data_IF_130485708833
#
_entry.id   IF_130485708833
#
_cell.length_a   1.000
_cell.length_b   1.000
_cell.length_c   1.000
_cell.angle_alpha   90.00
_cell.angle_beta   90.00
_cell.angle_gamma   90.00
#
_symmetry.space_group_name_H-M   'P 1'
#
loop_
_entity.id
_entity.type
_entity.pdbx_description
1 polymer ?
#
# COMPACT_ATOMS: atom_id res chain seq x y z
N UNK A 1 25.66 -3.04 -7.56
CA UNK A 1 24.69 -2.71 -6.35
C UNK A 1 24.45 -3.87 -5.82
N UNK A 2 24.97 -3.99 -4.66
CA UNK A 2 24.39 -5.04 -3.38
C UNK A 2 23.49 -4.48 -2.79
N UNK A 3 22.70 -5.76 -2.05
CA UNK A 3 21.53 -5.37 -1.04
C UNK A 3 21.52 -4.34 -0.11
N UNK A 4 22.20 -4.71 0.48
CA UNK A 4 23.09 -3.14 1.53
C UNK A 4 23.03 -1.84 0.93
N UNK A 5 23.64 -1.70 -0.20
CA UNK A 5 23.85 -0.21 -0.72
C UNK A 5 22.82 0.12 -1.10
N UNK A 6 21.51 -0.49 -1.69
CA UNK A 6 19.97 0.27 -2.06
C UNK A 6 19.81 1.21 -1.06
N UNK A 7 20.07 0.51 0.50
CA UNK A 7 19.05 1.50 1.39
C UNK A 7 20.41 2.50 1.89
N UNK A 8 21.54 1.87 1.80
CA UNK A 8 22.80 2.70 2.25
C UNK A 8 22.77 4.64 1.43
N UNK A 9 22.59 5.52 2.00
CA UNK A 9 23.26 6.71 1.71
C UNK A 9 24.55 6.77 1.48
N UNK A 10 25.03 6.65 0.09
CA UNK A 10 27.01 6.55 0.40
C UNK A 10 27.29 7.89 0.68
N UNK A 11 28.84 8.27 0.61
CA UNK A 11 29.89 9.03 0.80
C UNK A 11 29.46 10.18 -0.28
N UNK A 12 28.91 11.37 0.27
CA UNK A 12 29.16 12.62 -0.77
C UNK A 12 27.58 12.22 -1.42
N UNK A 13 26.92 11.44 -1.01
CA UNK A 13 25.52 11.33 -1.64
C UNK A 13 24.45 12.02 -0.64
N UNK A 14 24.09 13.50 -1.26
CA UNK A 14 22.91 14.00 -0.57
C UNK A 14 21.55 13.60 -1.17
N UNK A 15 20.91 13.08 -0.12
CA UNK A 15 19.50 12.64 0.26
C UNK A 15 18.82 13.80 0.64
N UNK A 16 17.35 15.17 -0.42
CA UNK A 16 17.14 15.69 0.39
C UNK A 16 15.26 15.47 -0.22
N UNK A 17 14.44 15.63 0.45
CA UNK A 17 12.99 15.90 0.11
C UNK A 17 12.98 16.96 -1.16
N UNK A 18 12.35 16.90 -1.98
CA UNK A 18 12.00 17.81 -3.03
C UNK A 18 11.04 17.25 -4.09
N UNK A 19 10.84 18.35 -4.86
CA UNK A 19 9.84 18.42 -5.37
C UNK A 19 9.39 16.82 -6.48
N UNK A 20 10.50 16.24 -6.70
CA UNK A 20 10.17 14.39 -7.41
C UNK A 20 9.21 13.78 -6.61
N UNK A 21 9.41 14.04 -5.16
CA UNK A 21 8.59 13.23 -4.08
C UNK A 21 7.30 13.91 -3.87
N UNK A 22 7.09 15.12 -4.37
CA UNK A 22 5.36 15.71 -3.90
C UNK A 22 4.84 15.43 -5.31
N UNK A 23 5.85 15.32 -6.68
CA UNK A 23 5.19 14.92 -7.86
C UNK A 23 4.77 13.73 -7.70
N UNK A 24 5.57 11.95 -7.17
CA UNK A 24 5.71 10.84 -7.35
C UNK A 24 4.33 10.73 -6.07
N UNK A 25 3.97 11.65 -5.02
CA UNK A 25 3.28 10.95 -4.06
C UNK A 25 1.75 11.64 -4.97
N UNK A 26 1.15 12.92 -5.71
CA UNK A 26 0.35 12.84 -6.54
C UNK A 26 0.16 11.94 -7.57
N UNK A 27 1.17 11.55 -8.15
CA UNK A 27 0.72 10.52 -9.19
C UNK A 27 0.58 9.31 -8.71
N UNK A 28 0.94 8.73 -7.33
CA UNK A 28 0.47 7.52 -6.85
C UNK A 28 -1.13 7.83 -5.84
N UNK A 29 -1.17 9.33 -5.56
CA UNK A 29 -3.12 9.70 -5.61
C UNK A 29 -3.59 9.40 -6.94
N UNK A 30 -3.34 9.52 -7.89
CA UNK A 30 -4.33 9.94 -9.24
C UNK A 30 -4.07 8.25 -9.53
N UNK A 31 -2.85 7.80 -9.78
CA UNK A 31 -3.10 6.36 -10.33
C UNK A 31 -4.08 5.40 -9.03
N UNK A 32 -3.79 5.21 -7.90
CA UNK A 32 -4.50 4.64 -6.67
C UNK A 32 -5.83 4.51 -6.98
N UNK A 33 -6.36 6.05 -7.10
CA UNK A 33 -7.86 6.27 -7.13
C UNK A 33 -8.43 5.72 -8.49
N UNK A 34 -7.50 6.09 -9.37
CA UNK A 34 -8.42 5.37 -10.97
C UNK A 34 -7.88 3.53 -10.58
N UNK A 35 -7.34 3.29 -10.13
CA UNK A 35 -7.57 1.53 -9.83
C UNK A 35 -7.84 1.43 -8.94
N UNK A 36 -8.21 1.81 -7.99
CA UNK A 36 -9.13 1.68 -6.81
C UNK A 36 -10.71 1.81 -7.36
N UNK A 37 -11.00 3.06 -7.76
CA UNK A 37 -12.34 2.90 -8.35
C UNK A 37 -12.67 2.13 -9.21
N UNK A 38 -12.02 1.23 -9.80
CA UNK A 38 -12.29 -0.17 -10.95
C UNK A 38 -12.47 -1.01 -10.22
N UNK A 39 -11.30 -1.55 -9.42
CA UNK A 39 -11.86 -2.41 -8.71
C UNK A 39 -12.67 -2.28 -7.68
N UNK A 40 -13.15 -1.39 -6.72
CA UNK A 40 -14.24 -1.25 -6.19
C UNK A 40 -15.53 -1.22 -7.42
N UNK A 41 -15.45 -1.40 -8.07
CA UNK A 41 -16.71 -1.71 -9.59
C UNK A 41 -17.00 -3.62 -9.96
N UNK A 42 -15.73 -4.11 -9.60
CA UNK A 42 -15.28 -5.10 -10.02
C UNK A 42 -16.31 -6.55 -9.27
N UNK A 43 -16.06 -6.45 -8.17
CA UNK A 43 -16.69 -7.35 -6.92
C UNK A 43 -16.61 -6.55 -5.56
N UNK A 44 -17.80 -5.57 -5.52
CA UNK A 44 -18.12 -4.98 -4.22
C UNK A 44 -18.48 -5.47 -3.15
N UNK A 45 -18.41 -5.50 -2.40
CA UNK A 45 -19.44 -6.02 -1.08
C UNK A 45 -20.01 -4.56 -0.65
N UNK A 46 -19.47 -3.65 -0.74
CA UNK A 46 -20.49 -2.83 0.52
C UNK A 46 -19.52 -1.88 1.12
N UNK A 47 -19.84 -0.48 1.02
CA UNK A 47 -19.22 0.65 1.89
C UNK A 47 -17.31 0.69 1.67
N UNK A 48 -16.98 0.62 0.49
CA UNK A 48 -15.53 0.38 -0.29
C UNK A 48 -14.89 -0.58 0.23
N UNK A 49 -15.60 -1.91 0.22
CA UNK A 49 -14.87 -3.28 0.69
C UNK A 49 -15.20 -4.12 -0.63
N UNK A 50 -14.22 -4.70 -0.76
CA UNK A 50 -14.15 -5.38 -2.13
C UNK A 50 -13.74 -6.72 -2.14
N UNK A 51 -13.64 -7.65 -2.80
CA UNK A 51 -13.11 -9.18 -2.94
C UNK A 51 -11.72 -9.00 -3.71
N UNK A 52 -11.56 -7.95 -4.77
CA UNK A 52 -10.69 -7.72 -5.19
C UNK A 52 -10.67 -6.52 -5.78
N UNK A 53 -8.95 -5.63 -4.82
CA UNK A 53 -9.45 -4.34 -4.76
C UNK A 53 -7.47 -3.91 -5.27
N UNK A 54 -7.05 -3.68 -6.58
CA UNK A 54 -5.89 -3.83 -7.13
C UNK A 54 -4.86 -2.77 -6.76
N UNK A 55 -5.73 -1.54 -6.17
CA UNK A 55 -4.78 -0.33 -5.67
C UNK A 55 -4.34 -0.60 -4.68
N UNK A 56 -4.54 -1.52 -3.67
CA UNK A 56 -3.61 -2.05 -2.44
C UNK A 56 -1.87 -2.24 -3.09
N UNK A 57 -1.80 -2.64 -4.12
CA UNK A 57 -0.54 -2.83 -4.94
C UNK A 57 0.42 -1.32 -5.24
N UNK A 58 -0.59 -0.38 -5.35
CA UNK A 58 -0.11 0.82 -5.27
C UNK A 58 0.34 1.28 -3.82
N UNK A 59 -0.48 0.89 -2.84
CA UNK A 59 -0.03 1.61 -1.32
C UNK A 59 0.91 0.78 -0.64
N UNK A 60 1.08 -1.13 -1.09
CA UNK A 60 2.29 -1.47 -0.96
C UNK A 60 3.78 -1.13 -1.58
N UNK A 61 3.96 -1.11 -2.71
CA UNK A 61 4.94 -0.73 -3.29
C UNK A 61 5.20 0.54 -3.38
N UNK A 62 4.41 1.68 -3.68
CA UNK A 62 4.52 2.68 -3.18
C UNK A 62 5.34 3.33 -1.78
N UNK A 63 4.75 2.51 -0.40
CA UNK A 63 5.52 2.36 0.59
C UNK A 63 7.02 2.13 0.50
N UNK A 64 6.90 0.94 -0.67
CA UNK A 64 8.49 0.36 -0.52
C UNK A 64 9.21 1.03 -1.26
N UNK A 65 9.40 1.75 -2.72
CA UNK A 65 9.89 2.25 -3.07
C UNK A 65 9.83 3.79 -2.35
N UNK A 66 9.06 4.47 -1.68
CA UNK A 66 8.70 6.03 -1.82
C UNK A 66 8.95 6.06 -0.33
N UNK A 67 8.82 5.53 0.67
CA UNK A 67 8.80 5.63 1.88
C UNK A 67 7.62 6.38 3.11
N UNK A 68 7.55 7.43 3.35
CA UNK A 68 6.74 8.37 4.13
C UNK A 68 6.06 9.05 3.10
N UNK A 69 6.12 9.29 1.54
CA UNK A 69 5.28 9.68 0.20
C UNK A 69 4.51 8.82 0.09
N UNK A 70 5.44 7.51 -0.31
CA UNK A 70 4.13 6.38 -0.70
C UNK A 70 3.10 6.58 0.27
N UNK A 71 3.58 6.24 1.94
CA UNK A 71 2.32 6.29 2.84
C UNK A 71 1.45 7.10 2.84
N UNK A 72 1.87 8.69 2.70
CA UNK A 72 1.37 9.48 2.18
C UNK A 72 -0.09 8.95 1.28
N UNK A 73 0.77 9.02 -0.17
CA UNK A 73 -0.43 8.54 -0.98
C UNK A 73 -1.15 7.78 -0.33
N UNK A 74 -0.96 6.22 0.12
CA UNK A 74 -1.54 5.34 0.09
C UNK A 74 -2.86 5.66 1.29
N UNK A 75 -2.73 6.69 2.06
CA UNK A 75 -3.75 6.83 3.22
C UNK A 75 -4.58 7.78 2.41
N UNK A 76 -4.39 8.77 1.13
CA UNK A 76 -5.60 9.94 0.47
C UNK A 76 -5.61 9.44 -0.22
N UNK A 77 -5.49 8.71 -1.25
CA UNK A 77 -5.72 8.06 -2.61
C UNK A 77 -7.38 7.68 -2.48
N UNK A 78 -7.35 6.19 -1.50
CA UNK A 78 -9.09 5.77 -1.30
C UNK A 78 -9.83 6.48 -0.45
N UNK A 79 -9.91 7.59 0.07
CA UNK A 79 -10.83 9.13 -0.03
C UNK A 79 -11.44 9.25 -1.31
N UNK A 80 -10.58 8.93 -2.49
CA UNK A 80 -11.46 9.51 -4.14
C UNK A 80 -11.63 8.46 -4.55
N UNK A 81 -11.27 6.87 -4.27
CA UNK A 81 -11.83 5.95 -5.10
C UNK A 81 -12.38 5.31 -4.12
N UNK A 82 -12.84 5.80 -2.91
CA UNK A 82 -13.73 5.04 -2.56
C UNK A 82 -15.69 6.12 -2.39
N UNK A 83 -14.92 7.37 -2.72
CA UNK A 83 -16.28 8.60 -2.77
C UNK A 83 -16.73 8.41 -4.12
N UNK A 84 -15.69 7.74 -5.07
CA UNK A 84 -15.87 7.61 -6.83
C UNK A 84 -17.16 6.57 -6.53
N UNK A 85 -16.68 5.24 -5.94
CA UNK A 85 -17.17 4.48 -5.64
C UNK A 85 -18.99 4.37 -4.80
N UNK A 86 -19.02 5.77 -4.17
CA UNK A 86 -20.28 5.44 -3.58
C UNK A 86 -19.95 5.76 -1.58
N UNK A 87 -18.64 5.69 -1.10
CA UNK A 87 -18.51 5.41 0.07
C UNK A 87 -18.87 6.82 0.53
N UNK A 88 -19.59 6.86 1.79
CA UNK A 88 -19.88 8.16 2.71
C UNK A 88 -18.25 8.33 2.79
N UNK A 89 -17.92 9.71 2.67
CA UNK A 89 -16.19 10.56 3.11
C UNK A 89 -15.92 10.35 4.31
N UNK A 90 -16.96 10.49 5.15
CA UNK A 90 -16.56 10.31 7.07
C UNK A 90 -16.15 8.57 7.08
N UNK A 91 -16.50 7.48 6.53
CA UNK A 91 -16.27 6.07 6.42
C UNK A 91 -14.93 6.19 5.74
N UNK A 92 -14.59 6.77 4.58
CA UNK A 92 -13.38 6.82 4.03
C UNK A 92 -12.13 7.42 5.03
N UNK A 93 -12.57 8.54 5.34
CA UNK A 93 -11.32 9.11 6.27
C UNK A 93 -11.35 8.30 7.55
N UNK A 94 -11.95 7.33 7.76
CA UNK A 94 -11.93 6.45 9.00
C UNK A 94 -11.29 5.41 8.96
N UNK A 95 -11.00 5.09 7.51
CA UNK A 95 -10.14 4.25 6.50
C UNK A 95 -8.65 4.66 6.83
N UNK A 96 -8.07 5.64 6.96
CA UNK A 96 -7.06 6.40 6.96
C UNK A 96 -5.79 5.42 7.73
N UNK A 97 -6.03 4.99 9.40
CA UNK A 97 -5.42 4.39 9.58
C UNK A 97 -4.87 2.82 9.19
N UNK A 98 -5.78 2.12 8.40
CA UNK A 98 -5.98 0.86 7.53
C UNK A 98 -4.86 1.16 6.42
N UNK A 99 -4.86 2.50 5.65
CA UNK A 99 -4.60 2.08 4.64
C UNK A 99 -2.76 2.83 4.69
N UNK A 100 -2.82 3.50 5.43
CA UNK A 100 -1.28 3.95 5.61
C UNK A 100 -0.99 2.82 6.54
N UNK A 101 -1.31 1.75 7.02
CA UNK A 101 -0.79 0.96 7.72
C UNK A 101 -0.05 -0.28 6.49
N UNK A 102 -1.08 -0.90 5.62
CA UNK A 102 -1.28 -1.40 4.47
C UNK A 102 0.28 -1.11 3.66
N UNK A 103 0.80 0.33 3.75
CA UNK A 103 1.52 1.19 3.16
C UNK A 103 3.07 1.17 4.08
N UNK A 104 2.41 1.04 5.23
CA UNK A 104 3.74 1.67 6.18
C UNK A 104 4.43 -0.32 6.59
N UNK A 105 3.59 -1.05 6.93
CA UNK A 105 4.06 -2.25 7.09
C UNK A 105 5.49 -3.59 6.06
N UNK A 106 5.15 -2.86 4.71
CA UNK A 106 5.90 -3.26 3.80
C UNK A 106 7.45 -2.55 3.47
N UNK A 107 6.71 -1.48 3.62
CA UNK A 107 7.69 -0.25 3.77
C UNK A 107 9.22 0.07 4.90
N UNK A 108 8.35 -0.46 6.20
CA UNK A 108 9.37 -0.60 6.97
C UNK A 108 10.08 -1.66 7.14
N UNK A 109 9.23 -2.92 6.87
CA UNK A 109 10.25 -3.91 6.74
C UNK A 109 11.11 -3.83 5.60
N UNK A 110 11.20 -3.68 4.54
CA UNK A 110 11.86 -3.82 3.27
C UNK A 110 13.35 -3.00 3.71
N UNK A 111 13.19 -1.81 4.50
CA UNK A 111 14.51 -1.01 5.02
C UNK A 111 14.92 -1.77 6.48
N UNK A 112 13.96 -1.72 7.04
CA UNK A 112 14.72 -2.73 8.33
C UNK A 112 15.57 -4.12 8.44
N UNK A 113 15.11 -4.42 7.18
CA UNK A 113 15.96 -5.57 6.81
C UNK A 113 16.47 -5.72 5.82
N UNK A 114 16.60 -4.11 5.02
CA UNK A 114 17.43 -4.29 3.90
C UNK A 114 17.27 -5.42 2.63
N UNK A 115 15.92 -5.26 2.04
CA UNK A 115 15.53 -6.40 1.80
C UNK A 115 15.57 -5.68 -0.15
N UNK A 116 16.02 -6.73 -0.88
CA UNK A 116 15.98 -6.24 -2.66
C UNK A 116 14.87 -5.87 -2.57
N UNK A 117 14.25 -4.57 -3.31
CA UNK A 117 12.73 -4.41 -3.65
C UNK A 117 12.61 -5.27 -4.84
N UNK A 118 14.35 -6.16 -5.86
CA UNK A 118 13.97 -6.73 -7.39
C UNK A 118 13.19 -8.33 -7.33
N UNK A 119 13.29 -8.20 -5.69
CA UNK A 119 13.08 -10.04 -4.79
C UNK A 119 13.84 -10.44 -5.48
N UNK A 120 15.22 -10.50 -5.21
CA UNK A 120 16.46 -11.66 -6.08
C UNK A 120 16.68 -12.67 -4.99
N UNK A 121 16.26 -12.56 -4.00
CA UNK A 121 16.55 -14.18 -2.60
C UNK A 121 15.29 -14.26 -2.22
N UNK A 122 15.06 -15.51 -1.51
CA UNK A 122 14.27 -16.25 -1.13
C UNK A 122 13.93 -15.56 0.08
N UNK A 123 14.89 -14.81 0.96
CA UNK A 123 14.74 -13.92 2.11
C UNK A 123 13.83 -12.69 1.52
N UNK A 124 13.85 -12.19 0.41
CA UNK A 124 13.51 -10.90 -0.21
C UNK A 124 12.12 -10.79 -0.31
N UNK A 125 11.44 -12.27 -0.51
CA UNK A 125 10.40 -12.63 -1.32
C UNK A 125 9.66 -13.20 0.06
N UNK A 126 10.18 -14.15 1.37
CA UNK A 126 9.54 -13.89 2.40
C UNK A 126 9.18 -12.85 3.06
N UNK A 127 10.22 -11.46 2.90
CA UNK A 127 9.92 -10.03 3.90
C UNK A 127 8.57 -9.70 2.86
N UNK A 128 8.82 -9.62 1.72
CA UNK A 128 7.07 -9.39 0.48
C UNK A 128 6.29 -9.91 1.21
N UNK A 129 6.04 -10.94 1.34
CA UNK A 129 5.29 -11.83 1.71
C UNK A 129 4.40 -12.02 2.67
N UNK A 130 5.26 -11.89 3.79
CA UNK A 130 4.99 -11.51 5.06
C UNK A 130 4.54 -10.28 5.46
N UNK A 131 5.31 -8.72 5.10
CA UNK A 131 4.94 -7.26 5.50
C UNK A 131 3.83 -6.89 4.44
N UNK A 132 3.07 -7.85 3.92
CA UNK A 132 2.29 -7.60 2.96
C UNK A 132 1.42 -8.10 3.61
N UNK A 133 1.46 -9.49 4.17
CA UNK A 133 -0.09 -10.32 4.69
C UNK A 133 0.17 -9.83 6.14
N UNK A 134 0.52 -8.87 6.71
CA UNK A 134 0.68 -8.12 8.24
C UNK A 134 -0.25 -6.87 7.79
N UNK A 135 0.14 -5.94 7.03
CA UNK A 135 -0.38 -5.31 6.63
C UNK A 135 -1.86 -5.14 6.09
N UNK A 136 -2.09 -6.16 5.69
CA UNK A 136 -3.23 -6.93 5.19
C UNK A 136 -4.04 -7.61 6.13
N UNK A 137 -4.04 -7.82 7.27
CA UNK A 137 -4.92 -8.42 8.57
C UNK A 137 -5.03 -7.37 9.46
N UNK A 138 -4.04 -5.91 9.14
CA UNK A 138 -4.55 -5.21 9.97
C UNK A 138 -5.65 -4.23 9.58
N UNK A 139 -5.44 -4.05 8.33
CA UNK A 139 -6.68 -3.47 7.47
C UNK A 139 -8.00 -4.21 7.46
N UNK A 140 -7.96 -5.49 7.16
CA UNK A 140 -8.59 -6.07 7.16
C UNK A 140 -9.67 -6.36 8.79
N UNK A 141 -8.71 -6.22 9.46
CA UNK A 141 -9.81 -6.31 11.17
C UNK A 141 -9.89 -4.88 11.31
N UNK A 142 -9.25 -3.71 11.04
CA UNK A 142 -9.35 -2.28 11.37
C UNK A 142 -10.67 -2.15 10.49
N UNK A 143 -10.81 -2.17 9.47
CA UNK A 143 -12.11 -1.82 8.71
C UNK A 143 -13.06 -2.33 8.88
N UNK A 144 -13.66 -3.74 9.02
CA UNK A 144 -14.54 -4.02 9.45
C UNK A 144 -15.21 -4.16 11.20
N UNK A 145 -14.33 -3.85 11.89
CA UNK A 145 -14.32 -3.86 13.57
C UNK A 145 -14.64 -2.72 13.88
N UNK A 146 -13.32 -1.88 13.51
CA UNK A 146 -13.40 -0.81 14.24
C UNK A 146 -14.56 0.60 13.56
N UNK A 147 -13.95 0.15 12.07
CA UNK A 147 -14.67 1.11 11.44
C UNK A 147 -16.60 1.17 10.95
N UNK A 148 -16.53 -0.06 10.35
CA UNK A 148 -18.08 -0.11 9.67
C UNK A 148 -18.63 -0.50 10.88
N UNK A 149 -18.79 -1.65 11.90
CA UNK A 149 -19.00 -1.55 13.02
C UNK A 149 -19.48 -0.85 13.88
N UNK A 150 -18.25 0.19 14.26
CA UNK A 150 -18.51 1.10 14.84
C UNK A 150 -19.35 2.10 14.76
N UNK A 151 -19.59 2.65 12.90
CA UNK A 151 -20.45 2.99 12.73
C UNK A 151 -21.93 2.55 12.34
N UNK A 152 -22.08 1.43 12.84
CA UNK A 152 -23.42 0.84 13.09
C UNK A 152 -24.00 0.38 11.63
N UNK A 153 -22.88 -0.05 10.73
CA UNK A 153 -23.10 -0.21 9.14
C UNK A 153 -22.81 -1.49 8.65
N UNK A 154 -22.09 -2.70 9.52
CA UNK A 154 -22.06 -3.67 9.95
C UNK A 154 -23.07 -4.65 10.71
N UNK A 155 -24.18 -5.65 10.56
CA UNK A 155 -24.33 -6.42 11.62
C UNK A 155 -23.15 -7.40 11.68
N UNK A 156 -23.21 -7.74 13.20
CA UNK A 156 -22.23 -8.98 14.04
C UNK A 156 -22.33 -9.91 12.39
N UNK A 157 -23.42 -10.57 12.50
CA UNK A 157 -23.04 -11.64 11.38
C UNK A 157 -22.40 -11.34 10.27
N UNK A 158 -22.30 -9.90 9.42
CA UNK A 158 -21.55 -9.70 8.00
C UNK A 158 -20.24 -9.75 8.17
N UNK A 159 -19.93 -9.24 9.55
CA UNK A 159 -18.36 -9.00 9.81
C UNK A 159 -17.39 -10.15 9.12
N UNK A 160 -17.44 -11.65 9.64
CA UNK A 160 -16.53 -12.25 8.93
C UNK A 160 -16.11 -12.16 7.55
N UNK A 161 -17.64 -11.92 7.05
CA UNK A 161 -17.92 -11.79 5.32
C UNK A 161 -16.91 -10.65 4.96
N UNK A 162 -16.63 -9.39 5.40
CA UNK A 162 -16.55 -8.17 5.57
C UNK A 162 -14.74 -8.42 5.89
N UNK A 163 -14.49 -9.02 6.62
CA UNK A 163 -13.09 -9.44 6.85
C UNK A 163 -11.78 -10.26 6.25
N UNK A 164 -13.07 -11.50 5.47
CA UNK A 164 -12.30 -12.24 4.27
C UNK A 164 -12.54 -11.51 3.35
N UNK A 165 -13.15 -10.70 3.27
CA UNK A 165 -13.20 -10.07 1.66
C UNK A 165 -12.35 -9.11 1.06
N UNK A 166 -12.37 -8.25 2.51
CA UNK A 166 -11.00 -7.46 2.27
C UNK A 166 -9.68 -8.09 2.65
N UNK A 167 -9.74 -8.94 3.09
CA UNK A 167 -7.96 -9.66 3.40
C UNK A 167 -7.75 -10.36 2.09
N UNK A 168 -8.76 -11.18 1.71
CA UNK A 168 -8.57 -12.26 0.08
C UNK A 168 -8.70 -11.02 -1.07
N UNK A 169 -9.04 -10.32 -1.03
CA UNK A 169 -9.08 -9.28 -2.44
C UNK A 169 -7.44 -8.52 -1.47
N UNK A 170 -7.47 -7.85 -0.74
CA UNK A 170 -6.31 -7.14 -0.79
C UNK A 170 -5.06 -8.23 -1.10
N UNK A 171 -5.03 -9.57 -0.10
CA UNK A 171 -3.57 -10.49 -0.10
C UNK A 171 -3.52 -10.93 -1.81
N UNK A 172 -4.51 -11.35 -2.28
CA UNK A 172 -4.34 -11.50 -3.42
C UNK A 172 -4.00 -10.61 -5.10
N UNK A 173 -4.56 -9.81 -4.74
CA UNK A 173 -4.02 -8.62 -5.66
C UNK A 173 -2.70 -7.73 -5.27
N UNK A 174 -2.41 -7.83 -4.04
CA UNK A 174 -1.05 -6.76 -3.22
C UNK A 174 0.18 -8.12 -3.68
N UNK A 175 -0.14 -9.06 -3.34
CA UNK A 175 1.15 -10.21 -3.97
C UNK A 175 1.18 -10.26 -5.45
N UNK A 176 0.01 -10.60 -6.10
CA UNK A 176 0.27 -10.66 -8.00
C UNK A 176 0.74 -9.38 -8.65
N UNK A 177 -0.01 -8.36 -8.34
CA UNK A 177 0.10 -7.05 -8.68
C UNK A 177 1.84 -6.18 -8.41
N UNK A 178 1.80 -6.48 -6.51
CA UNK A 178 3.24 -6.27 -6.26
C UNK A 178 4.33 -6.47 -6.79
N UNK A 179 4.75 -8.51 -6.97
CA UNK A 179 5.65 -8.92 -7.60
C UNK A 179 5.90 -8.49 -9.13
N UNK A 180 4.58 -8.33 -9.84
CA UNK A 180 4.74 -8.02 -11.27
C UNK A 180 5.99 -6.62 -11.03
N UNK A 181 5.34 -5.88 -10.88
CA UNK A 181 5.83 -4.37 -10.33
C UNK A 181 7.27 -4.21 -9.73
N UNK A 182 7.24 -4.69 -8.75
CA UNK A 182 8.64 -5.23 -7.75
C UNK A 182 10.07 -5.51 -9.13
N UNK A 183 9.13 -6.85 -9.65
CA UNK A 183 9.79 -7.51 -10.76
C UNK A 183 10.56 -6.57 -11.79
N UNK A 184 9.51 -6.33 -12.32
CA UNK A 184 9.28 -5.11 -13.55
C UNK A 184 10.34 -3.95 -13.47
N UNK A 185 9.71 -3.02 -12.20
CA UNK A 185 10.19 -1.77 -12.06
C UNK A 185 11.71 -1.26 -11.21
N UNK A 186 11.38 -2.34 -10.02
CA UNK A 186 12.61 -1.80 -8.75
C UNK A 186 14.05 -1.94 -9.29
N UNK A 187 14.37 -2.53 -10.63
CA UNK A 187 15.60 -2.47 -11.46
C UNK A 187 15.90 -1.19 -11.85
N UNK A 188 14.85 -0.15 -12.31
CA UNK A 188 14.91 1.32 -12.95
C UNK A 188 14.91 1.72 -11.65
N UNK A 189 13.99 2.03 -10.52
CA UNK A 189 13.03 2.89 -9.35
C UNK A 189 14.31 3.17 -8.40
N UNK A 190 14.90 2.03 -8.05
CA UNK A 190 16.05 2.36 -6.97
C UNK A 190 17.46 2.90 -7.88
N UNK A 191 17.32 3.11 -8.65
CA UNK A 191 18.76 3.92 -9.24
C UNK A 191 18.65 5.93 -9.40
N UNK A 192 16.78 5.85 -9.23
CA UNK A 192 16.80 7.19 -9.18
C UNK A 192 16.55 8.45 -8.42
N UNK A 193 16.51 9.41 -8.01
CA UNK A 193 16.76 10.26 -7.38
C UNK A 193 15.03 10.54 -6.71
N UNK A 194 14.28 9.86 -7.16
CA UNK A 194 12.89 9.46 -6.34
C UNK A 194 12.57 8.62 -5.01
N UNK A 195 13.86 7.31 -5.46
CA UNK A 195 13.93 6.16 -4.63
C UNK A 195 14.12 6.72 -3.15
N UNK A 196 13.42 6.50 -2.11
CA UNK A 196 13.89 7.03 -0.83
C UNK A 196 14.14 5.73 -0.11
N UNK A 197 15.67 5.88 0.72
CA UNK A 197 16.36 4.83 1.32
C UNK A 197 16.12 5.07 2.91
N UNK A 198 15.99 5.83 3.35
CA UNK A 198 15.40 6.47 4.67
C UNK A 198 13.54 6.41 4.51
N UNK A 199 13.10 7.43 5.42
CA UNK A 199 11.62 7.42 5.25
C UNK A 199 11.29 9.09 4.34
N UNK A 200 11.89 10.08 3.83
CA UNK A 200 11.98 11.51 3.28
C UNK A 200 12.34 11.85 2.02
N UNK A 201 13.87 10.79 1.80
CA UNK A 201 14.68 10.85 0.72
C UNK A 201 15.62 9.36 0.84
#
# INVERSE_FOLDING_TARGET
>A
MDREEIWEVEAGEERRPGIIHIVITALLIGIGAVVGAFGSFTLPLGFGVNFFWPAIAVQNIGGIWYGAWGIIAAALFPIISNGIAGTPVYVSLAYIPANAFQSFAPAWAFRRFKADPRLKSGRDWLIFLVSITIGNIFGAFWGPLVVLKGFGLLTAESVPLFIWGWFAGNEIAGIVFGVILLKALSGVVINTTSFVKKWWA
#
